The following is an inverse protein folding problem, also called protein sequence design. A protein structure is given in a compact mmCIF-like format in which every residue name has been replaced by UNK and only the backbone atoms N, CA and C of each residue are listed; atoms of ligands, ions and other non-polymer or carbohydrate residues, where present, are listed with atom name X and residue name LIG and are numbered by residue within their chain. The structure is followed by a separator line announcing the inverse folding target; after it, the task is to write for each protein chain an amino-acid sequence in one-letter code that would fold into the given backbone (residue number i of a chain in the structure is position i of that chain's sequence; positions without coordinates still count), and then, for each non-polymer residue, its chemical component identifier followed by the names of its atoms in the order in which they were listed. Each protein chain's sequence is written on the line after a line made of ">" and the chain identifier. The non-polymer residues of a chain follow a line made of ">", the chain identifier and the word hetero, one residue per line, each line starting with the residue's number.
data_IF_715187475558
#
_entry.id   IF_715187475558
#
_cell.length_a   1.000
_cell.length_b   1.000
_cell.length_c   1.000
_cell.angle_alpha   90.00
_cell.angle_beta   90.00
_cell.angle_gamma   90.00
#
_symmetry.space_group_name_H-M   'P 1'
#
loop_
_entity.id
_entity.type
_entity.pdbx_description
1 polymer ?
#
# COMPACT_ATOMS: atom_id res chain seq x y z
N UNK A 1 -13.61 -48.15 -24.87
CA UNK A 1 -12.45 -48.35 -23.88
C UNK A 1 -11.61 -47.31 -24.01
N UNK A 2 -11.49 -46.17 -23.21
CA UNK A 2 -10.15 -45.78 -24.03
C UNK A 2 -9.98 -44.69 -22.95
N UNK A 3 -8.37 -44.85 -22.09
CA UNK A 3 -8.01 -44.25 -20.90
C UNK A 3 -7.87 -42.67 -20.97
N UNK A 4 -8.48 -42.65 -19.81
CA UNK A 4 -8.38 -41.40 -19.02
C UNK A 4 -7.20 -41.33 -17.99
N UNK A 5 -6.19 -40.94 -18.88
CA UNK A 5 -5.41 -40.37 -17.63
C UNK A 5 -5.66 -38.94 -17.23
N UNK A 6 -6.12 -38.82 -16.02
CA UNK A 6 -6.35 -37.63 -15.29
C UNK A 6 -4.60 -37.46 -14.87
N UNK A 7 -3.83 -36.49 -15.49
CA UNK A 7 -2.73 -35.98 -14.81
C UNK A 7 -3.28 -36.10 -13.66
N UNK A 8 -2.40 -36.17 -12.17
CA UNK A 8 -2.35 -36.13 -11.10
C UNK A 8 -1.94 -34.91 -10.69
N UNK A 9 -2.81 -34.07 -10.02
CA UNK A 9 -2.14 -32.56 -9.54
C UNK A 9 -1.07 -33.32 -8.86
N UNK A 10 -0.03 -32.79 -8.70
CA UNK A 10 0.92 -32.76 -8.03
C UNK A 10 1.07 -31.42 -7.19
N UNK A 11 0.58 -31.86 -6.06
CA UNK A 11 0.06 -30.90 -4.73
C UNK A 11 1.16 -30.28 -4.13
N UNK A 12 1.95 -28.79 -5.00
CA UNK A 12 2.83 -28.18 -4.50
C UNK A 12 3.39 -28.54 -2.88
N UNK A 13 4.70 -29.13 -2.95
CA UNK A 13 5.41 -29.35 -1.68
C UNK A 13 5.54 -28.61 -0.37
N UNK A 14 4.82 -26.59 -1.09
CA UNK A 14 4.70 -25.45 -0.08
C UNK A 14 3.62 -25.96 0.86
N UNK A 15 2.31 -26.27 -0.13
CA UNK A 15 1.36 -26.30 0.40
C UNK A 15 0.62 -27.36 1.02
N UNK A 16 1.32 -28.69 1.24
CA UNK A 16 1.30 -29.89 1.83
C UNK A 16 1.10 -29.70 3.35
N UNK A 17 0.14 -29.76 4.17
CA UNK A 17 0.41 -30.20 5.60
C UNK A 17 1.26 -31.34 6.27
N UNK A 18 1.43 -32.45 5.14
CA UNK A 18 2.11 -33.67 5.60
C UNK A 18 3.88 -32.96 5.53
N UNK A 19 4.09 -32.63 4.68
CA UNK A 19 5.70 -32.53 4.81
C UNK A 19 6.53 -31.43 4.80
N UNK A 20 6.60 -30.85 5.81
CA UNK A 20 7.91 -29.93 5.91
C UNK A 20 7.18 -28.11 5.86
N UNK A 21 5.98 -27.91 6.07
CA UNK A 21 5.19 -26.57 6.11
C UNK A 21 5.68 -25.44 7.68
N UNK A 22 5.36 -26.85 8.69
CA UNK A 22 5.88 -26.21 9.89
C UNK A 22 7.48 -25.42 10.02
N UNK A 23 8.60 -26.08 9.81
CA UNK A 23 9.90 -25.46 10.16
C UNK A 23 9.76 -24.13 8.96
N UNK A 24 8.98 -23.85 7.96
CA UNK A 24 9.34 -22.92 7.15
C UNK A 24 8.36 -21.49 7.53
N UNK A 25 7.04 -22.18 7.94
CA UNK A 25 6.15 -21.19 8.97
C UNK A 25 7.03 -20.49 10.06
N UNK A 26 7.11 -21.56 10.87
CA UNK A 26 7.92 -20.91 12.11
C UNK A 26 8.88 -20.03 11.74
N UNK A 27 9.87 -20.09 11.28
CA UNK A 27 10.99 -19.27 10.24
C UNK A 27 11.19 -18.34 9.34
N UNK A 28 9.28 -18.72 8.82
CA UNK A 28 9.44 -16.63 8.42
C UNK A 28 8.91 -16.15 9.70
N UNK A 29 7.90 -16.41 10.30
CA UNK A 29 7.23 -15.36 11.25
C UNK A 29 8.66 -15.08 12.00
N UNK A 30 9.55 -15.98 12.84
CA UNK A 30 10.38 -15.53 13.47
C UNK A 30 11.20 -14.46 13.51
N UNK A 31 11.63 -14.39 11.91
CA UNK A 31 12.38 -13.83 10.84
C UNK A 31 11.51 -12.26 11.25
N UNK A 32 10.53 -12.41 10.71
CA UNK A 32 9.68 -10.95 10.39
C UNK A 32 9.53 -10.41 12.76
N UNK A 33 9.19 -11.45 13.50
CA UNK A 33 9.07 -10.65 14.49
C UNK A 33 10.72 -10.18 15.10
N UNK A 34 11.76 -11.10 14.54
CA UNK A 34 12.79 -10.26 14.91
C UNK A 34 13.27 -9.04 14.46
N UNK A 35 12.96 -8.69 12.98
CA UNK A 35 12.82 -7.43 11.88
C UNK A 35 12.39 -6.51 12.31
N UNK A 36 10.93 -6.93 13.06
CA UNK A 36 10.06 -6.01 13.94
C UNK A 36 10.56 -5.56 15.20
N UNK A 37 11.25 -6.42 16.24
CA UNK A 37 11.99 -6.23 16.82
C UNK A 37 13.17 -5.25 17.09
N UNK A 38 13.92 -5.75 16.09
CA UNK A 38 15.48 -4.47 15.40
C UNK A 38 14.54 -2.96 15.14
N UNK A 39 13.33 -3.18 14.27
CA UNK A 39 13.08 -1.96 13.89
C UNK A 39 12.30 -1.07 15.13
N UNK A 40 11.77 -1.66 16.18
CA UNK A 40 10.79 -1.31 17.08
C UNK A 40 12.26 -0.48 18.11
N UNK A 41 13.36 -1.32 18.58
CA UNK A 41 14.50 -0.80 18.98
C UNK A 41 15.10 0.54 18.45
N UNK A 42 15.49 0.63 16.92
CA UNK A 42 15.91 2.09 16.53
C UNK A 42 14.78 3.03 17.01
N UNK A 43 13.31 2.79 17.03
CA UNK A 43 12.17 3.54 17.13
C UNK A 43 12.30 4.54 16.15
N UNK A 44 11.50 5.36 16.25
CA UNK A 44 11.42 6.63 15.64
C UNK A 44 12.56 7.75 15.26
N UNK A 45 13.13 7.81 13.98
CA UNK A 45 14.13 8.33 14.10
C UNK A 45 13.46 10.08 13.22
N UNK A 46 13.84 11.26 13.83
CA UNK A 46 12.75 12.31 12.91
C UNK A 46 14.14 13.31 13.34
N UNK A 47 14.33 13.47 11.28
CA UNK A 47 15.45 14.25 11.22
C UNK A 47 14.65 16.32 10.81
N UNK A 48 15.06 16.64 11.64
CA UNK A 48 15.40 18.24 11.85
C UNK A 48 15.64 18.78 10.18
N UNK A 49 14.44 18.98 9.17
CA UNK A 49 14.88 20.14 8.07
C UNK A 49 14.82 21.65 8.08
N UNK A 50 15.06 22.01 9.28
CA UNK A 50 14.73 23.40 9.20
C UNK A 50 13.78 24.18 9.38
N UNK A 51 13.30 25.50 8.95
CA UNK A 51 12.06 25.76 8.59
C UNK A 51 11.35 25.09 7.39
N UNK A 52 11.59 24.21 6.62
CA UNK A 52 10.86 23.48 5.93
C UNK A 52 10.21 22.18 6.62
N UNK A 53 10.67 22.00 7.35
CA UNK A 53 9.46 21.09 8.57
C UNK A 53 10.54 20.10 8.82
N UNK A 54 9.62 18.47 9.49
CA UNK A 54 10.89 17.79 9.99
C UNK A 54 10.38 16.39 8.81
N UNK A 55 11.17 15.25 8.80
CA UNK A 55 11.42 14.30 8.80
C UNK A 55 11.12 13.10 9.57
N UNK A 56 9.50 12.72 10.06
CA UNK A 56 10.19 11.37 11.35
C UNK A 56 10.02 9.77 10.01
N UNK A 57 10.78 8.71 10.81
CA UNK A 57 11.10 7.48 10.05
C UNK A 57 10.59 6.65 11.19
N UNK A 58 9.27 5.87 11.05
CA UNK A 58 8.48 5.15 11.88
C UNK A 58 9.07 4.00 11.47
N UNK A 59 9.65 2.75 12.96
CA UNK A 59 10.24 1.73 12.92
C UNK A 59 9.49 0.90 11.78
N UNK A 60 8.27 0.91 11.62
CA UNK A 60 7.70 0.51 9.94
C UNK A 60 8.48 0.39 9.13
N UNK A 61 9.30 1.53 8.34
CA UNK A 61 9.78 1.47 7.60
C UNK A 61 11.19 0.61 7.77
N UNK A 62 12.14 0.73 8.68
CA UNK A 62 13.26 0.25 9.23
C UNK A 62 13.29 -1.58 8.88
N UNK A 63 11.76 -2.25 9.33
CA UNK A 63 11.39 -3.30 9.42
C UNK A 63 10.93 -4.06 7.82
N UNK A 64 10.88 -3.13 7.11
CA UNK A 64 10.19 -3.29 5.68
C UNK A 64 11.73 -3.42 5.05
N UNK A 65 12.68 -2.30 5.23
CA UNK A 65 14.18 -2.17 4.85
C UNK A 65 15.07 -3.83 5.18
N UNK A 66 15.03 -3.99 6.92
CA UNK A 66 15.87 -5.16 7.13
C UNK A 66 15.11 -6.23 6.25
N UNK A 67 13.74 -6.50 6.36
CA UNK A 67 12.76 -7.50 5.43
C UNK A 67 13.16 -7.84 3.99
N UNK A 68 13.34 -7.07 2.99
CA UNK A 68 14.21 -6.80 1.96
C UNK A 68 15.66 -7.64 2.03
N UNK A 69 16.35 -6.55 2.71
CA UNK A 69 17.64 -6.85 3.17
C UNK A 69 17.58 -8.15 3.18
N UNK A 70 16.89 -9.06 3.95
CA UNK A 70 16.85 -10.97 3.83
C UNK A 70 16.58 -11.67 3.09
N UNK A 71 15.67 -10.77 1.71
CA UNK A 71 15.16 -11.55 1.09
C UNK A 71 15.99 -12.09 -0.10
N UNK A 72 16.14 -13.44 -0.67
CA UNK A 72 17.30 -14.25 -1.86
C UNK A 72 17.39 -13.61 -2.79
N UNK A 73 16.50 -12.67 -2.94
CA UNK A 73 16.88 -12.13 -4.00
C UNK A 73 18.04 -11.07 -4.34
N UNK A 74 17.60 -10.46 -2.89
CA UNK A 74 18.59 -8.97 -2.48
C UNK A 74 19.91 -8.84 -2.07
N UNK A 75 19.59 -9.98 -1.01
CA UNK A 75 21.23 -9.89 -0.22
C UNK A 75 21.29 -11.26 -0.43
N UNK A 76 20.80 -12.30 -0.08
CA UNK A 76 21.02 -13.38 -0.35
C UNK A 76 21.45 -14.19 -1.67
N UNK A 77 22.02 -13.50 -2.99
CA UNK A 77 22.34 -13.54 -4.04
C UNK A 77 24.02 -13.42 -3.60
N UNK A 78 24.44 -12.36 -2.36
CA UNK A 78 26.00 -12.02 -2.56
C UNK A 78 26.42 -13.02 -0.90
N UNK A 79 25.36 -12.98 -0.18
CA UNK A 79 25.70 -13.64 1.09
C UNK A 79 24.91 -15.20 1.62
N UNK A 80 25.54 -16.46 1.32
CA UNK A 80 25.13 -18.00 1.29
C UNK A 80 24.65 -18.09 2.49
N UNK A 81 24.94 -17.61 3.38
CA UNK A 81 24.19 -17.94 4.64
C UNK A 81 22.60 -17.68 5.24
N UNK A 82 22.70 -15.86 4.36
CA UNK A 82 21.47 -15.35 4.37
C UNK A 82 20.18 -16.58 3.73
N UNK A 83 20.88 -16.62 2.22
CA UNK A 83 20.01 -18.24 1.76
C UNK A 83 19.27 -19.17 2.37
N UNK A 84 20.66 -19.90 3.28
CA UNK A 84 19.93 -20.72 4.55
C UNK A 84 18.96 -20.00 5.39
N UNK A 85 18.82 -18.74 5.59
CA UNK A 85 17.78 -17.84 6.87
C UNK A 85 16.86 -17.79 6.07
N UNK A 86 16.24 -17.50 4.11
CA UNK A 86 15.00 -17.40 4.03
C UNK A 86 15.48 -17.82 2.67
N UNK A 87 14.38 -19.10 1.70
CA UNK A 87 14.80 -19.71 0.57
C UNK A 87 13.19 -18.96 -0.50
N UNK A 88 13.49 -19.29 -1.50
CA UNK A 88 12.59 -19.58 -1.62
C UNK A 88 10.84 -19.88 -1.33
N UNK A 89 10.68 -20.79 -0.83
CA UNK A 89 9.72 -21.36 -0.03
C UNK A 89 8.53 -20.58 0.83
N UNK A 90 9.93 -20.11 2.07
CA UNK A 90 9.39 -18.41 2.54
C UNK A 90 8.88 -17.58 1.87
N UNK A 91 9.34 -17.14 0.26
CA UNK A 91 9.34 -16.27 -0.13
C UNK A 91 7.43 -16.61 -0.86
N UNK A 92 7.56 -17.89 -1.22
CA UNK A 92 5.99 -18.14 -1.49
C UNK A 92 5.13 -18.62 -0.59
N UNK A 93 5.53 -18.72 0.63
CA UNK A 93 4.34 -18.73 1.54
C UNK A 93 4.14 -17.14 2.30
N UNK A 94 5.19 -16.44 2.08
CA UNK A 94 4.57 -15.19 2.65
C UNK A 94 3.79 -14.55 1.53
N UNK A 95 3.96 -14.91 -0.21
CA UNK A 95 3.20 -14.34 -1.11
C UNK A 95 1.79 -14.93 -0.79
N UNK A 96 1.64 -16.11 -0.34
CA UNK A 96 -0.06 -16.45 -0.01
C UNK A 96 -0.45 -16.40 1.21
N UNK A 97 0.58 -16.53 2.12
CA UNK A 97 0.18 -15.50 3.77
C UNK A 97 -0.71 -14.00 3.49
N UNK A 98 0.16 -13.23 2.19
CA UNK A 98 0.01 -11.97 2.35
C UNK A 98 -1.82 -11.96 1.55
N UNK A 99 -2.48 -13.17 0.73
CA UNK A 99 -4.10 -12.51 0.69
C UNK A 99 -4.70 -13.59 1.77
N UNK A 100 -4.34 -13.86 2.82
CA UNK A 100 -5.32 -14.53 3.75
C UNK A 100 -5.11 -13.35 4.73
N UNK A 101 -3.93 -13.02 5.19
CA UNK A 101 -3.74 -11.05 5.73
C UNK A 101 -4.91 -10.08 5.48
N UNK A 102 -4.68 -9.92 3.80
CA UNK A 102 -5.88 -9.04 3.18
C UNK A 102 -7.62 -9.78 3.43
N UNK A 103 -7.68 -10.68 3.67
CA UNK A 103 -9.15 -11.17 4.29
C UNK A 103 -9.61 -10.36 5.18
N UNK A 104 -8.13 -10.86 6.24
CA UNK A 104 -8.31 -10.14 7.77
C UNK A 104 -8.58 -9.17 7.89
N UNK A 105 -7.69 -8.05 7.07
CA UNK A 105 -7.87 -6.78 7.02
C UNK A 105 -8.93 -6.42 6.36
N UNK A 106 -9.44 -6.72 5.06
CA UNK A 106 -10.98 -6.74 4.62
C UNK A 106 -11.65 -6.36 5.75
N UNK A 107 -11.96 -7.53 6.38
CA UNK A 107 -13.44 -7.93 7.43
C UNK A 107 -12.87 -7.04 8.20
N UNK A 108 -11.85 -6.64 8.93
CA UNK A 108 -11.21 -5.17 9.63
C UNK A 108 -12.20 -3.90 9.36
N UNK A 109 -11.72 -3.50 8.28
CA UNK A 109 -12.05 -2.34 7.39
C UNK A 109 -13.70 -2.85 7.57
N UNK A 110 -14.42 -3.72 6.50
CA UNK A 110 -15.63 -3.68 6.89
C UNK A 110 -16.72 -3.27 8.17
N UNK A 111 -16.10 -4.01 9.07
CA UNK A 111 -16.95 -3.94 10.40
C UNK A 111 -16.30 -2.71 10.87
N UNK A 112 -15.30 -2.07 10.95
CA UNK A 112 -15.06 -0.72 11.06
C UNK A 112 -16.26 0.34 10.44
N UNK A 113 -16.15 0.08 9.33
CA UNK A 113 -17.32 0.54 8.19
C UNK A 113 -18.56 1.16 8.49
N UNK A 114 -19.34 0.12 9.18
CA UNK A 114 -20.34 -0.08 10.04
C UNK A 114 -20.78 1.21 11.34
N UNK A 115 -19.94 1.04 12.37
CA UNK A 115 -20.32 1.78 13.48
C UNK A 115 -19.94 3.67 12.92
N UNK A 116 -19.60 3.48 11.72
CA UNK A 116 -18.30 4.92 11.27
C UNK A 116 -19.69 5.51 10.24
N UNK A 117 -21.05 4.93 9.99
CA UNK A 117 -21.66 5.10 8.76
C UNK A 117 -22.11 6.63 8.95
N UNK A 118 -22.80 6.77 9.91
CA UNK A 118 -23.36 8.15 10.40
C UNK A 118 -22.40 8.90 10.20
N UNK A 119 -20.76 9.12 10.35
CA UNK A 119 -19.79 10.03 10.05
C UNK A 119 -19.42 10.18 8.84
N UNK A 120 -19.84 9.20 7.78
CA UNK A 120 -19.13 9.16 6.58
C UNK A 120 -20.51 9.63 6.42
N UNK A 121 -21.63 9.72 6.52
CA UNK A 121 -22.50 10.58 5.70
C UNK A 121 -22.78 11.83 6.16
N UNK A 122 -22.11 12.46 7.68
CA UNK A 122 -22.09 13.77 8.19
C UNK A 122 -21.14 14.16 7.18
N UNK A 123 -20.11 13.71 7.02
CA UNK A 123 -18.78 14.29 6.36
C UNK A 123 -18.63 14.06 4.85
N UNK A 124 -20.28 14.04 4.28
CA UNK A 124 -20.68 13.60 2.97
C UNK A 124 -19.95 14.17 1.82
N UNK A 125 -20.39 15.12 1.65
CA UNK A 125 -19.95 15.62 0.35
C UNK A 125 -17.89 16.07 0.63
N UNK A 126 -17.10 16.11 1.50
CA UNK A 126 -15.88 16.32 1.65
C UNK A 126 -15.24 15.41 1.49
N UNK A 127 -15.74 14.50 1.71
CA UNK A 127 -15.24 12.95 1.63
C UNK A 127 -15.37 12.39 0.33
N UNK A 128 -16.28 12.23 0.09
CA UNK A 128 -16.93 12.47 -1.70
C UNK A 128 -15.55 13.08 -2.37
N UNK A 129 -15.91 14.28 -2.35
CA UNK A 129 -14.70 15.32 -3.04
C UNK A 129 -13.43 15.08 -2.86
N UNK A 130 -12.94 14.32 -1.67
CA UNK A 130 -11.68 13.72 -1.52
C UNK A 130 -11.07 12.58 -2.02
N UNK A 131 -12.69 11.73 -2.15
CA UNK A 131 -11.99 10.58 -3.02
C UNK A 131 -11.86 10.75 -4.50
N UNK A 132 -12.92 12.02 -5.03
CA UNK A 132 -12.46 12.42 -6.52
C UNK A 132 -11.08 12.82 -6.79
N UNK A 133 -10.70 13.36 -5.63
CA UNK A 133 -8.88 14.13 -5.35
C UNK A 133 -7.82 12.81 -5.98
N UNK A 134 -8.28 11.70 -5.11
CA UNK A 134 -8.05 10.65 -5.09
C UNK A 134 -7.34 9.86 -6.51
N UNK A 135 -8.93 10.43 -7.39
CA UNK A 135 -8.69 9.97 -8.91
C UNK A 135 -7.67 11.04 -9.77
N UNK A 136 -7.09 12.10 -9.03
CA UNK A 136 -6.08 12.71 -9.99
C UNK A 136 -4.58 11.87 -9.93
N UNK A 137 -4.08 10.53 -9.02
CA UNK A 137 -3.17 9.99 -9.39
C UNK A 137 -2.95 9.37 -10.23
N UNK A 138 -4.62 9.00 -10.76
CA UNK A 138 -4.36 8.22 -12.63
C UNK A 138 -4.71 8.89 -13.62
N UNK A 139 -4.95 10.27 -12.93
CA UNK A 139 -5.11 11.25 -14.28
C UNK A 139 -3.65 11.78 -15.04
N UNK A 140 -2.65 12.17 -13.73
CA UNK A 140 -1.54 12.25 -13.74
C UNK A 140 -0.37 11.01 -14.39
N UNK A 141 -0.32 10.29 -13.23
CA UNK A 141 0.21 8.72 -13.38
C UNK A 141 -0.10 7.88 -14.12
N UNK A 142 -1.04 7.47 -15.18
CA UNK A 142 -1.31 6.74 -15.64
C UNK A 142 -0.70 7.42 -17.03
N UNK A 143 -0.69 8.06 -17.59
CA UNK A 143 0.29 9.16 -18.99
C UNK A 143 1.36 8.89 -18.74
N UNK A 144 2.07 9.26 -18.08
CA UNK A 144 3.52 9.32 -17.41
C UNK A 144 4.04 7.67 -17.55
N UNK A 145 3.32 7.06 -16.85
CA UNK A 145 4.14 5.87 -16.62
C UNK A 145 4.03 4.89 -17.82
N UNK A 146 2.76 4.83 -18.88
CA UNK A 146 2.60 4.32 -20.18
C UNK A 146 3.44 5.62 -20.89
N UNK A 147 4.05 6.68 -20.91
CA UNK A 147 5.13 6.93 -21.39
C UNK A 147 6.49 6.29 -21.37
N UNK A 148 6.49 6.21 -19.83
CA UNK A 148 8.21 5.10 -19.39
C UNK A 148 7.76 3.34 -19.94
N UNK A 149 7.12 2.86 -20.34
CA UNK A 149 6.82 2.24 -21.24
C UNK A 149 6.21 0.73 -20.80
N UNK A 150 5.33 1.44 -19.22
CA UNK A 150 4.92 0.33 -18.29
C UNK A 150 3.51 -0.23 -19.30
N UNK A 151 3.04 -1.24 -19.37
CA UNK A 151 1.46 -1.39 -19.99
C UNK A 151 0.35 -1.62 -18.95
N UNK A 152 0.11 -2.98 -18.75
CA UNK A 152 -1.14 -3.20 -17.70
C UNK A 152 -1.36 -3.01 -15.86
N UNK A 153 0.70 -2.82 -15.90
CA UNK A 153 1.01 -2.50 -14.95
C UNK A 153 0.47 -0.88 -14.35
N UNK A 154 1.06 -0.51 -15.47
CA UNK A 154 0.51 1.07 -15.37
C UNK A 154 -1.08 1.37 -14.41
N UNK A 155 -2.04 0.59 -15.08
CA UNK A 155 -3.47 0.36 -14.27
C UNK A 155 -3.17 0.06 -12.87
N UNK A 156 -2.76 -0.83 -12.95
CA UNK A 156 -2.31 -1.24 -11.22
C UNK A 156 -1.88 -0.07 -10.37
N UNK A 157 -0.48 0.05 -10.93
CA UNK A 157 0.22 1.15 -9.92
C UNK A 157 -0.65 2.28 -10.07
N UNK A 158 -1.31 2.91 -10.77
CA UNK A 158 -1.72 4.18 -10.62
C UNK A 158 -3.42 4.58 -10.25
N UNK A 159 -4.29 3.19 -10.27
CA UNK A 159 -5.30 3.17 -10.24
C UNK A 159 -5.80 4.34 -8.98
N UNK A 160 -4.86 4.34 -7.77
CA UNK A 160 -4.63 5.05 -6.63
C UNK A 160 -3.93 5.23 -6.31
N UNK A 161 -3.58 5.76 -4.66
CA UNK A 161 -2.55 5.75 -3.80
C UNK A 161 -2.21 4.32 -3.68
N UNK A 162 -2.65 3.23 -4.10
CA UNK A 162 -2.33 1.68 -3.62
C UNK A 162 -2.30 1.60 -2.26
N UNK A 163 -3.13 1.83 -1.69
CA UNK A 163 -3.49 1.08 0.09
C UNK A 163 -3.83 -0.48 -0.27
N UNK A 164 -3.70 -1.22 1.05
CA UNK A 164 -4.75 -2.61 1.82
C UNK A 164 -5.59 -3.04 0.89
N UNK A 165 -6.34 -2.12 1.10
CA UNK A 165 -7.95 -2.13 0.11
C UNK A 165 -7.69 -2.22 -1.21
N UNK A 166 -6.93 -1.54 -2.01
CA UNK A 166 -6.54 -1.68 -2.89
C UNK A 166 -5.90 -2.85 -3.44
N UNK A 167 -4.93 -3.19 -3.06
CA UNK A 167 -3.95 -4.56 -3.23
C UNK A 167 -4.90 -5.53 -3.12
N UNK A 168 -6.38 -5.65 -2.22
CA UNK A 168 -7.13 -6.75 -2.17
C UNK A 168 -8.41 -6.54 -3.55
N UNK A 169 -8.42 -5.61 -3.46
CA UNK A 169 -9.60 -5.18 -4.76
C UNK A 169 -8.76 -5.84 -6.01
N UNK A 170 -7.71 -5.24 -6.52
CA UNK A 170 -6.76 -5.90 -7.78
C UNK A 170 -6.43 -7.04 -7.79
N UNK A 171 -6.01 -7.92 -6.39
CA UNK A 171 -5.96 -8.76 -6.30
C UNK A 171 -7.40 -10.10 -6.66
N UNK A 172 -8.58 -9.32 -6.30
CA UNK A 172 -9.80 -10.00 -6.69
C UNK A 172 -9.77 -9.86 -7.76
N UNK A 173 -9.98 -8.83 -8.30
CA UNK A 173 -10.16 -8.34 -9.85
C UNK A 173 -9.34 -8.89 -11.26
N UNK A 174 -8.14 -9.27 -11.02
CA UNK A 174 -7.28 -9.17 -12.00
C UNK A 174 -6.12 -10.38 -11.16
N UNK A 175 -5.89 -11.00 -10.13
CA UNK A 175 -5.10 -11.29 -9.57
C UNK A 175 -3.62 -11.06 -9.04
N UNK A 176 -3.42 -11.32 -7.80
CA UNK A 176 -2.07 -11.01 -7.66
C UNK A 176 -0.71 -10.50 -8.20
N UNK A 177 -0.78 -11.72 -9.01
CA UNK A 177 0.34 -12.26 -10.24
C UNK A 177 -0.04 -11.57 -11.63
N UNK A 178 -1.12 -11.18 -11.45
CA UNK A 178 -1.31 -10.13 -12.95
C UNK A 178 -0.47 -9.29 -12.90
N UNK A 179 0.10 -8.46 -14.19
CA UNK A 179 0.39 -7.23 -14.09
C UNK A 179 -0.46 -5.68 -13.56
N UNK A 180 -1.29 -6.10 -13.33
CA UNK A 180 -1.79 -4.86 -12.45
C UNK A 180 -1.30 -5.19 -11.20
N UNK A 181 -1.76 -6.63 -10.53
CA UNK A 181 -1.10 -6.92 -9.21
C UNK A 181 0.48 -6.67 -8.97
N UNK A 182 0.82 -7.10 -9.54
CA UNK A 182 2.27 -6.50 -9.76
C UNK A 182 2.61 -5.02 -9.57
N UNK A 183 2.06 -4.16 -10.43
CA UNK A 183 1.87 -2.75 -10.84
C UNK A 183 1.46 -2.43 -9.17
N UNK A 184 0.15 -2.40 -8.64
CA UNK A 184 -0.44 -2.26 -7.45
C UNK A 184 0.73 -2.61 -6.35
N UNK A 185 1.32 -3.83 -6.12
CA UNK A 185 2.35 -4.22 -5.19
C UNK A 185 3.31 -3.22 -4.66
N UNK A 186 4.14 -2.96 -6.40
CA UNK A 186 5.20 -2.29 -6.53
C UNK A 186 5.00 -0.66 -6.21
N UNK A 187 3.60 -0.64 -6.25
CA UNK A 187 3.28 0.83 -5.82
C UNK A 187 3.30 1.22 -4.58
N UNK A 188 2.64 -0.02 -3.64
CA UNK A 188 2.38 -0.03 -2.50
C UNK A 188 3.84 0.00 -1.47
N UNK A 189 4.67 -0.93 -1.70
CA UNK A 189 5.99 -1.01 -1.09
C UNK A 189 6.45 -0.02 -1.32
N UNK A 190 6.73 0.59 -3.02
CA UNK A 190 7.66 2.19 -2.81
C UNK A 190 7.01 3.55 -2.42
N UNK A 191 5.55 2.95 -2.37
CA UNK A 191 4.67 4.00 -1.89
C UNK A 191 4.93 4.12 0.28
N UNK A 192 4.67 2.66 0.41
CA UNK A 192 5.25 2.44 1.79
C UNK A 192 6.16 3.37 2.63
N UNK A 193 7.44 2.90 1.89
CA UNK A 193 8.63 3.14 2.10
C UNK A 193 8.97 5.06 1.86
N UNK A 194 8.71 5.44 0.71
CA UNK A 194 8.98 6.85 0.13
C UNK A 194 7.59 7.77 0.63
N UNK A 195 6.90 7.16 0.65
CA UNK A 195 5.42 8.22 0.56
C UNK A 195 5.32 8.36 2.11
N UNK A 196 6.02 7.89 3.10
CA UNK A 196 6.13 8.63 4.33
C UNK A 196 7.10 9.86 4.74
N UNK A 197 8.12 10.07 4.16
CA UNK A 197 9.18 10.81 3.65
C UNK A 197 8.39 12.26 3.16
N UNK A 198 7.57 11.95 1.69
CA UNK A 198 7.14 12.56 0.89
C UNK A 198 5.84 13.35 1.74
N UNK A 199 5.04 12.81 2.43
CA UNK A 199 4.19 12.99 3.07
C UNK A 199 3.71 14.18 4.09
N UNK A 200 5.05 13.53 4.68
CA UNK A 200 5.88 14.54 6.15
C UNK A 200 6.32 15.85 5.16
N UNK A 201 7.26 15.72 4.75
CA UNK A 201 7.39 17.24 4.11
C UNK A 201 6.71 18.03 2.93
N UNK A 202 5.05 17.42 2.44
CA UNK A 202 4.33 17.71 1.87
C UNK A 202 3.84 18.40 3.00
N UNK A 203 3.11 17.94 3.62
CA UNK A 203 2.58 18.45 5.06
C UNK A 203 3.10 19.92 5.82
N UNK A 204 4.57 19.97 5.62
CA UNK A 204 5.35 20.33 6.40
C UNK A 204 5.11 22.20 5.60
N UNK A 205 5.23 21.70 3.86
CA UNK A 205 5.24 22.80 2.57
C UNK A 205 3.91 23.10 2.45
N UNK A 206 2.67 22.84 3.03
CA UNK A 206 1.19 22.80 2.43
C UNK A 206 0.59 23.98 3.22
N UNK A 207 1.15 24.26 4.49
CA UNK A 207 1.14 25.22 5.48
C UNK A 207 1.21 26.21 4.49
N UNK A 208 1.98 26.93 3.81
CA UNK A 208 2.28 28.01 2.88
C UNK A 208 1.57 27.98 1.18
N UNK A 209 0.25 26.88 1.34
CA UNK A 209 -0.40 27.32 0.08
C UNK A 209 -1.66 28.02 0.64
N UNK A 210 -2.34 28.36 1.80
CA UNK A 210 -2.91 29.13 1.92
C UNK A 210 -4.16 28.26 2.34
N UNK A 211 -4.56 26.79 2.26
CA UNK A 211 -5.18 25.86 2.31
C UNK A 211 -5.90 26.14 3.63
N UNK A 212 -6.61 25.78 3.63
CA UNK A 212 -7.46 25.68 5.22
C UNK A 212 -6.35 24.59 6.09
N UNK A 213 -5.77 25.14 7.39
CA UNK A 213 -5.27 23.74 8.15
C UNK A 213 -6.64 22.35 8.53
N UNK A 214 -7.30 22.45 8.38
CA UNK A 214 -8.38 21.15 8.63
C UNK A 214 -8.61 20.66 7.52
N UNK A 215 -8.11 21.02 6.11
CA UNK A 215 -8.09 20.52 4.91
C UNK A 215 -6.86 19.67 4.39
N UNK A 216 -5.85 20.33 5.02
CA UNK A 216 -4.86 19.64 5.02
C UNK A 216 -4.82 18.50 5.69
N UNK A 217 -4.93 18.55 6.95
CA UNK A 217 -5.11 17.57 8.41
C UNK A 217 -6.26 16.61 7.42
N UNK A 218 -7.25 16.37 7.02
CA UNK A 218 -7.83 15.59 6.31
C UNK A 218 -7.27 14.77 4.99
N UNK A 219 -6.50 16.06 4.22
CA UNK A 219 -5.42 15.33 3.25
C UNK A 219 -4.67 14.40 3.51
N UNK A 220 -4.28 14.77 4.82
CA UNK A 220 -2.83 13.84 5.71
C UNK A 220 -3.34 12.47 5.81
N UNK A 221 -4.94 12.37 6.07
CA UNK A 221 -5.38 11.08 6.12
C UNK A 221 -5.56 10.57 5.23
N UNK A 222 -5.20 10.74 3.95
CA UNK A 222 -5.55 9.38 2.59
C UNK A 222 -4.46 8.69 2.38
N UNK A 223 -3.56 8.88 3.10
CA UNK A 223 -2.42 7.45 3.25
C UNK A 223 -2.09 6.59 3.68
N UNK A 224 -1.21 5.45 4.42
CA UNK A 224 -1.00 4.62 5.06
C UNK A 224 -0.86 5.70 6.36
N UNK A 225 -1.39 3.90 7.30
CA UNK A 225 -1.01 5.28 8.89
C UNK A 225 0.19 5.84 9.04
N UNK A 226 1.52 5.08 8.67
CA UNK A 226 2.54 5.62 8.61
C UNK A 226 2.72 7.41 7.80
N UNK A 227 2.09 6.96 6.98
CA UNK A 227 1.71 8.42 5.79
C UNK A 227 1.16 9.47 6.86
N UNK A 228 -0.19 9.22 7.46
CA UNK A 228 -1.11 9.68 8.09
C UNK A 228 -0.45 10.47 9.56
N UNK A 229 0.43 9.77 10.21
CA UNK A 229 0.95 9.75 10.81
C UNK A 229 2.31 10.98 10.66
N UNK A 230 2.79 10.69 9.86
CA UNK A 230 4.06 11.38 9.31
C UNK A 230 3.75 13.41 9.20
N UNK A 231 2.68 12.96 8.26
CA UNK A 231 2.04 13.91 7.94
C UNK A 231 1.00 14.89 8.74
N UNK A 232 0.96 14.27 9.33
CA UNK A 232 -0.38 14.81 10.72
C UNK A 232 0.73 15.35 11.46
N UNK A 233 1.44 14.72 12.39
CA UNK A 233 2.79 15.08 12.77
C UNK A 233 3.48 16.36 12.51
N UNK A 234 3.79 16.44 11.52
CA UNK A 234 4.49 17.46 10.88
C UNK A 234 3.66 18.55 10.52
N UNK A 235 2.09 18.74 10.29
CA UNK A 235 1.72 19.57 9.83
C UNK A 235 0.94 20.41 11.80
N UNK A 236 0.81 19.40 12.15
CA UNK A 236 0.57 19.72 13.89
C UNK A 236 1.59 20.33 14.45
N UNK A 237 2.78 19.95 14.58
CA UNK A 237 4.16 20.53 14.98
C UNK A 237 3.93 22.62 14.21
N UNK A 238 3.98 23.00 13.93
CA UNK A 238 3.74 23.81 12.67
C UNK A 238 2.55 25.00 13.35
N UNK A 239 1.37 24.51 12.99
CA UNK A 239 0.41 24.97 13.86
C UNK A 239 -0.08 24.33 15.30
N UNK A 240 0.58 24.91 16.58
CA UNK A 240 0.34 23.86 17.76
C UNK A 240 -0.76 24.43 18.03
N UNK A 241 -1.60 25.40 17.94
CA UNK A 241 -3.05 25.78 18.59
C UNK A 241 -4.09 25.39 17.78
N UNK A 242 -3.65 24.04 16.74
CA UNK A 242 -4.84 23.59 15.88
C UNK A 242 -4.27 21.82 16.01
N UNK A 243 -3.29 21.44 17.28
CA UNK A 243 -2.64 20.14 17.01
C UNK A 243 -3.73 18.98 17.54
N UNK A 244 -4.79 19.25 18.20
CA UNK A 244 -5.44 18.30 18.66
C UNK A 244 -6.53 18.13 17.65
N UNK A 245 -7.28 18.77 17.05
CA UNK A 245 -7.72 19.14 15.93
C UNK A 245 -7.33 18.45 14.21
N UNK A 246 -6.14 18.72 13.91
CA UNK A 246 -5.21 18.48 12.82
C UNK A 246 -5.14 16.52 13.21
N UNK A 247 -4.71 16.31 14.44
CA UNK A 247 -4.70 15.13 14.25
C UNK A 247 -5.99 14.04 14.29
N UNK A 248 -7.26 14.39 14.68
CA UNK A 248 -8.35 13.96 14.41
C UNK A 248 -9.20 13.77 13.45
N UNK A 249 -9.00 15.43 12.37
CA UNK A 249 -9.29 15.19 11.36
C UNK A 249 -8.45 13.69 10.44
N UNK A 250 -7.47 13.56 10.86
CA UNK A 250 -6.34 13.15 10.07
C UNK A 250 -6.48 11.61 10.11
N UNK A 251 -6.93 11.46 11.58
CA UNK A 251 -7.22 10.12 11.95
C UNK A 251 -8.90 9.37 11.65
N UNK A 252 -9.15 10.78 11.37
CA UNK A 252 -10.89 10.14 10.96
C UNK A 252 -10.45 10.29 9.44
N UNK A 253 -10.09 10.91 8.50
CA UNK A 253 -9.74 10.74 7.20
C UNK A 253 -9.59 9.63 6.93
N UNK A 254 -8.20 8.95 7.72
CA UNK A 254 -7.46 7.97 7.44
C UNK A 254 -8.51 6.76 7.65
N UNK A 255 -9.15 6.50 9.03
CA UNK A 255 -10.38 5.42 8.65
C UNK A 255 -11.74 5.75 7.84
N UNK A 256 -11.86 7.02 7.13
CA UNK A 256 -13.62 6.98 6.11
C UNK A 256 -12.58 6.32 4.79
N UNK A 257 -11.31 6.73 4.85
CA UNK A 257 -10.77 6.62 3.08
C UNK A 257 -10.76 5.25 3.19
N UNK A 258 -10.38 4.08 3.87
CA UNK A 258 -9.85 2.61 3.64
C UNK A 258 -11.63 2.19 3.22
N UNK A 259 -12.60 2.83 4.13
CA UNK A 259 -13.97 2.48 3.06
C UNK A 259 -14.34 3.30 2.04
N UNK A 260 -14.35 4.41 2.17
CA UNK A 260 -15.02 5.21 0.74
C UNK A 260 -13.89 5.26 0.25
N UNK A 261 -12.94 4.98 -0.03
CA UNK A 261 -11.96 4.90 -1.36
C UNK A 261 -11.59 3.63 -1.72
N UNK A 262 -11.96 2.68 -1.36
CA UNK A 262 -12.68 1.14 -1.62
C UNK A 262 -13.67 0.51 -2.90
N UNK A 263 -14.85 1.58 -2.47
CA UNK A 263 -16.29 1.70 -2.98
C UNK A 263 -15.62 2.89 -4.26
N UNK A 264 -14.38 4.06 -4.13
CA UNK A 264 -14.78 4.95 -5.00
C UNK A 264 -13.79 3.84 -6.65
N UNK A 265 -12.75 3.39 -5.75
CA UNK A 265 -11.39 2.71 -6.51
C UNK A 265 -12.43 1.46 -7.75
N UNK A 266 -13.57 0.25 -6.58
CA UNK A 266 -14.21 -0.60 -7.32
C UNK A 266 -15.35 0.04 -8.88
N UNK A 267 -15.97 1.18 -7.75
CA UNK A 267 -16.97 1.80 -8.97
C UNK A 267 -16.64 2.90 -10.15
N UNK A 268 -15.64 3.55 -9.56
CA UNK A 268 -15.04 4.65 -10.37
C UNK A 268 -13.80 4.29 -11.11
N UNK A 269 -13.17 4.35 -9.88
CA UNK A 269 -11.35 5.03 -10.41
C UNK A 269 -10.77 3.44 -11.71
N UNK A 270 -11.00 2.07 -10.90
CA UNK A 270 -10.88 0.85 -12.17
C UNK A 270 -11.62 1.12 -13.76
N UNK A 271 -12.72 1.06 -13.75
CA UNK A 271 -13.29 1.22 -15.03
C UNK A 271 -12.69 2.62 -15.93
N UNK A 272 -12.44 3.62 -15.33
CA UNK A 272 -12.00 4.35 -15.57
C UNK A 272 -10.81 4.54 -16.08
N UNK A 273 -9.31 3.84 -15.61
CA UNK A 273 -7.91 3.25 -15.92
C UNK A 273 -8.39 2.60 -16.84
N UNK A 274 -8.88 1.81 -16.66
CA UNK A 274 -8.90 0.50 -18.09
C UNK A 274 -9.77 1.18 -18.97
N UNK A 275 -10.30 2.36 -19.09
CA UNK A 275 -10.95 3.25 -20.38
C UNK A 275 -9.55 4.58 -20.68
N UNK A 276 -9.18 4.89 -19.91
CA UNK A 276 -7.83 6.17 -20.03
C UNK A 276 -6.58 4.74 -20.82
N UNK A 277 -6.29 3.71 -20.15
CA UNK A 277 -5.39 2.99 -20.72
C UNK A 277 -6.11 2.71 -22.00
N UNK A 278 -7.06 2.24 -22.42
CA UNK A 278 -6.88 2.11 -23.94
C UNK A 278 -6.86 3.18 -24.70
N UNK A 279 -7.57 4.28 -24.44
CA UNK A 279 -7.29 5.69 -25.08
C UNK A 279 -5.92 6.03 -25.52
N UNK A 280 -4.59 6.20 -24.45
CA UNK A 280 -4.03 6.53 -24.70
C UNK A 280 -2.91 4.86 -25.14
N UNK A 281 -3.49 4.25 -25.15
CA UNK A 281 -2.39 2.70 -25.26
C UNK A 281 -2.62 2.63 -27.31
N UNK A 282 -3.71 3.25 -27.64
CA UNK A 282 -4.08 3.52 -28.81
C UNK A 282 -3.61 4.75 -29.53
N UNK A 283 -3.43 5.87 -28.38
CA UNK A 283 -2.62 6.99 -29.00
C UNK A 283 -0.75 6.61 -29.18
N UNK A 284 -0.67 5.94 -28.77
CA UNK A 284 0.99 5.85 -28.43
C UNK A 284 1.09 4.54 -29.40
N UNK A 285 0.54 3.66 -29.89
CA UNK A 285 0.35 3.05 -30.89
C UNK A 285 0.61 1.94 -30.64
N UNK A 286 0.71 1.45 -28.84
CA UNK A 286 0.81 -0.42 -28.66
C UNK A 286 -0.23 -1.02 -28.66
N UNK A 287 0.01 -2.15 -28.80
CA UNK A 287 -0.66 -3.29 -28.94
C UNK A 287 -1.29 -3.24 -27.55
N UNK A 288 -2.78 -3.78 -27.39
CA UNK A 288 -3.23 -3.88 -25.78
C UNK A 288 -2.80 -5.54 -25.80
N UNK A 289 -1.51 -5.66 -24.52
CA UNK A 289 -1.56 -6.29 -24.02
C UNK A 289 -2.33 -7.28 -22.79
#
# INVERSE_FOLDING_TARGET
>A
MSNTNQKAETVDPVLSTKDGRWPIFIKLFILLIAASVLAELIGTVTIPLGPIGKISIIPMIFSMIIAVLFTPDALGRVIEPLKKLCSEKEVQLAENAIMLMLLILGVKLGTSAGPNILKIVQAGPALIFQEFGNLGTMLIGLPFAMILGMRREAVGATVSICREPTLGLISEKYGINSPEGLGVMGTYMVGNLFGTLFFGLLASLAVNTGIHPYALAMASGMGSGSMMTAASTSLAEILPNMKDEILAYAATSNIMTNVTGLYMECFIAIPLANKMYRVYSRLLRRKEA
#
